data_IF_262701443183
#
_entry.id   IF_262701443183
#
_cell.length_a   1.000
_cell.length_b   1.000
_cell.length_c   1.000
_cell.angle_alpha   90.00
_cell.angle_beta   90.00
_cell.angle_gamma   90.00
#
_symmetry.space_group_name_H-M   'P 1'
#
loop_
_entity.id
_entity.type
_entity.pdbx_description
1 polymer ?
#
# COMPACT_ATOMS: atom_id res chain seq x y z
N UNK A 1 -11.16 6.73 -10.54
CA UNK A 1 -12.51 6.75 -11.60
C UNK A 1 -13.12 5.95 -10.92
N UNK A 2 -14.45 5.73 -10.48
CA UNK A 2 -15.30 4.49 -10.45
C UNK A 2 -16.37 4.02 -11.97
N UNK A 3 -15.95 2.82 -12.17
CA UNK A 3 -16.21 2.25 -13.45
C UNK A 3 -16.91 1.29 -13.27
N UNK A 4 -18.04 0.77 -13.32
CA UNK A 4 -18.55 -0.88 -13.62
C UNK A 4 -19.47 -0.91 -14.15
N UNK A 5 -18.78 -2.07 -15.14
CA UNK A 5 -20.45 -2.76 -16.18
C UNK A 5 -21.78 -3.10 -15.62
N UNK A 6 -22.86 -2.79 -15.76
CA UNK A 6 -23.79 -3.07 -15.21
C UNK A 6 -24.87 -3.70 -15.99
N UNK A 7 -24.34 -4.83 -16.83
CA UNK A 7 -24.59 -5.78 -17.59
C UNK A 7 -25.27 -7.38 -17.67
N UNK A 8 -25.43 -7.22 -15.75
CA UNK A 8 -25.94 -8.49 -15.06
C UNK A 8 -26.88 -8.14 -13.66
N UNK A 9 -27.89 -8.52 -13.36
CA UNK A 9 -28.80 -8.19 -12.40
C UNK A 9 -27.90 -8.15 -11.13
N UNK A 10 -26.79 -8.93 -11.35
CA UNK A 10 -25.84 -9.22 -9.68
C UNK A 10 -24.88 -8.28 -9.86
N UNK A 11 -24.10 -7.28 -10.87
CA UNK A 11 -23.80 -6.12 -11.48
C UNK A 11 -24.42 -4.90 -10.71
N UNK A 12 -25.48 -5.16 -11.25
CA UNK A 12 -26.26 -4.03 -11.21
C UNK A 12 -27.19 -3.75 -9.34
N UNK A 13 -27.34 -4.64 -8.96
CA UNK A 13 -27.45 -4.58 -7.56
C UNK A 13 -26.23 -3.88 -6.39
N UNK A 14 -24.98 -4.55 -7.69
CA UNK A 14 -23.49 -3.78 -6.46
C UNK A 14 -23.93 -2.36 -7.14
N UNK A 15 -24.19 -1.70 -8.17
CA UNK A 15 -23.87 -0.90 -7.92
C UNK A 15 -24.81 0.32 -7.35
N UNK A 16 -26.19 -0.26 -7.07
CA UNK A 16 -27.02 0.28 -6.55
C UNK A 16 -26.48 0.04 -4.95
N UNK A 17 -25.96 -0.56 -4.55
CA UNK A 17 -25.18 -0.60 -3.02
C UNK A 17 -24.13 0.25 -3.09
N UNK A 18 -23.10 0.67 -3.61
CA UNK A 18 -22.09 1.28 -4.38
C UNK A 18 -22.82 2.63 -3.93
N UNK A 19 -23.72 3.11 -4.94
CA UNK A 19 -24.24 4.52 -4.55
C UNK A 19 -24.98 4.66 -3.50
N UNK A 20 -25.44 3.98 -2.98
CA UNK A 20 -25.84 3.66 -1.21
C UNK A 20 -25.24 4.14 -0.23
N UNK A 21 -23.84 3.07 -0.75
CA UNK A 21 -22.90 3.80 0.06
C UNK A 21 -21.91 4.83 -0.18
N UNK A 22 -22.22 5.90 -1.10
CA UNK A 22 -21.82 6.88 -1.45
C UNK A 22 -20.17 6.60 -1.94
N UNK A 23 -19.39 5.29 -2.68
CA UNK A 23 -18.68 5.00 -3.15
C UNK A 23 -17.98 5.76 -4.19
N UNK A 24 -19.15 6.65 -5.16
CA UNK A 24 -18.96 7.09 -6.18
C UNK A 24 -18.57 7.92 -5.52
N UNK A 25 -18.82 9.31 -4.77
CA UNK A 25 -18.66 10.35 -4.47
C UNK A 25 -17.26 10.09 -3.85
N UNK A 26 -17.24 8.95 -3.01
CA UNK A 26 -15.93 9.09 -2.47
C UNK A 26 -14.67 8.81 -3.75
N UNK A 27 -14.73 8.18 -4.40
CA UNK A 27 -13.71 7.43 -5.59
C UNK A 27 -13.89 8.54 -6.37
N UNK A 28 -14.21 9.63 -6.44
CA UNK A 28 -14.19 10.73 -7.29
C UNK A 28 -12.79 11.33 -7.26
N UNK A 29 -12.31 11.35 -8.01
CA UNK A 29 -10.49 12.18 -7.97
C UNK A 29 -10.86 13.74 -8.38
N UNK A 30 -11.82 14.33 -8.71
CA UNK A 30 -12.18 16.05 -8.82
C UNK A 30 -12.18 16.29 -7.64
N UNK A 31 -12.52 15.62 -6.18
CA UNK A 31 -12.53 16.04 -5.16
C UNK A 31 -11.68 15.51 -4.60
N UNK A 32 -11.15 16.40 -3.60
CA UNK A 32 -9.94 15.81 -2.67
C UNK A 32 -10.09 14.60 -1.81
N UNK A 33 -9.34 13.68 -1.82
CA UNK A 33 -9.19 12.55 -1.05
C UNK A 33 -8.42 12.23 0.03
N UNK A 34 -9.28 10.98 1.07
CA UNK A 34 -8.02 11.33 2.32
C UNK A 34 -7.71 9.82 2.16
N UNK A 35 -6.56 9.22 2.33
CA UNK A 35 -5.97 7.69 2.04
C UNK A 35 -5.53 7.66 3.45
N UNK A 36 -5.71 6.10 3.74
CA UNK A 36 -5.33 5.31 4.76
C UNK A 36 -3.50 4.77 3.68
N UNK A 37 -2.59 4.73 4.06
CA UNK A 37 -1.47 4.56 3.56
C UNK A 37 -1.00 3.15 4.61
N UNK A 38 -0.41 2.51 4.25
CA UNK A 38 -0.08 1.01 5.16
C UNK A 38 1.05 0.69 4.13
N UNK A 39 2.06 0.59 6.12
CA UNK A 39 2.99 -0.25 4.61
C UNK A 39 2.95 -2.19 5.05
N UNK A 40 3.86 -2.63 3.95
CA UNK A 40 3.54 -4.03 4.26
C UNK A 40 3.91 -4.88 5.17
N UNK A 41 5.35 -4.74 5.35
CA UNK A 41 6.23 -5.95 5.61
C UNK A 41 6.52 -5.65 7.66
N UNK A 42 5.83 -6.51 8.16
CA UNK A 42 5.58 -6.11 9.55
C UNK A 42 4.41 -5.18 9.69
N UNK A 43 3.38 -5.05 9.20
CA UNK A 43 2.18 -4.41 9.42
C UNK A 43 1.01 -5.09 8.86
N UNK A 44 1.23 -5.41 7.61
CA UNK A 44 0.48 -6.39 6.87
C UNK A 44 0.64 -8.19 6.94
N UNK A 45 2.16 -8.16 6.85
CA UNK A 45 2.82 -10.11 7.01
C UNK A 45 3.98 -9.47 7.38
N UNK A 46 4.43 -10.33 8.20
CA UNK A 46 5.64 -11.11 9.10
C UNK A 46 6.66 -11.43 8.06
N UNK A 47 7.50 -10.41 8.17
CA UNK A 47 9.00 -10.85 7.64
C UNK A 47 9.71 -10.51 8.80
N UNK A 48 10.86 -11.55 8.75
CA UNK A 48 11.43 -11.42 9.57
C UNK A 48 13.08 -10.67 9.65
N UNK A 49 13.55 -10.34 11.00
CA UNK A 49 14.87 -9.67 10.62
C UNK A 49 16.14 -9.67 9.38
N UNK A 50 16.55 -9.12 8.90
CA UNK A 50 17.15 -9.18 7.76
C UNK A 50 16.63 -10.57 6.79
N UNK A 51 15.67 -10.89 6.14
CA UNK A 51 14.92 -11.88 5.49
C UNK A 51 14.17 -10.74 4.48
N UNK A 52 13.56 -11.30 3.41
CA UNK A 52 12.86 -10.94 2.10
C UNK A 52 12.03 -12.09 2.22
N UNK A 53 10.73 -11.40 1.84
CA UNK A 53 9.34 -12.46 1.83
C UNK A 53 9.59 -12.37 -0.46
N UNK A 54 10.12 -13.64 -0.83
CA UNK A 54 10.28 -13.82 -2.02
C UNK A 54 9.34 -15.28 -3.22
N UNK A 55 8.61 -15.77 -2.19
CA UNK A 55 7.38 -15.84 -2.99
C UNK A 55 6.04 -15.68 -1.87
N UNK A 56 5.30 -16.14 -2.58
CA UNK A 56 3.35 -15.97 -2.09
C UNK A 56 3.08 -16.81 -1.01
N UNK A 57 4.20 -18.30 -1.37
CA UNK A 57 3.67 -19.16 -0.45
C UNK A 57 3.66 -19.29 0.43
N UNK A 58 4.79 -18.75 1.02
CA UNK A 58 5.54 -18.14 2.19
C UNK A 58 4.51 -17.07 3.29
N UNK A 59 3.75 -16.34 2.90
CA UNK A 59 3.25 -15.13 3.36
C UNK A 59 2.46 -15.67 4.62
N UNK A 60 3.12 -14.99 5.79
CA UNK A 60 2.19 -15.03 7.23
C UNK A 60 1.84 -14.22 7.31
N UNK A 61 0.38 -13.96 7.48
CA UNK A 61 -0.27 -13.23 7.83
C UNK A 61 -0.60 -12.64 9.38
N UNK A 62 -0.98 -11.11 9.26
CA UNK A 62 -0.88 -10.83 10.56
C UNK A 62 -1.97 -10.10 10.87
N UNK A 63 -3.10 -11.26 10.93
CA UNK A 63 -4.31 -10.97 10.99
C UNK A 63 -4.94 -10.02 12.22
N UNK A 64 -4.09 -9.69 13.05
CA UNK A 64 -4.65 -8.65 14.32
C UNK A 64 -4.71 -7.25 13.85
N UNK A 65 -3.29 -6.85 12.69
CA UNK A 65 -3.54 -5.75 12.29
C UNK A 65 -3.91 -5.41 10.87
N UNK A 66 -4.34 -6.17 10.37
CA UNK A 66 -5.37 -6.59 9.26
C UNK A 66 -6.78 -6.46 9.90
N UNK A 67 -7.17 -6.56 10.85
CA UNK A 67 -8.62 -6.59 12.18
C UNK A 67 -8.39 -4.83 12.51
N UNK A 68 -7.12 -4.48 12.51
CA UNK A 68 -7.58 -3.22 13.31
C UNK A 68 -7.79 -2.36 11.98
N UNK A 69 -6.74 -2.11 10.98
CA UNK A 69 -6.70 -1.38 10.13
C UNK A 69 -8.10 -1.46 8.86
N UNK A 70 -9.18 -2.49 9.20
CA UNK A 70 -10.17 -2.94 8.26
C UNK A 70 -11.05 -1.80 8.95
N UNK A 71 -11.21 -2.09 10.47
CA UNK A 71 -12.34 -1.32 11.26
C UNK A 71 -11.92 0.68 11.29
N UNK A 72 -10.54 0.98 10.87
CA UNK A 72 -10.45 2.11 10.01
C UNK A 72 -10.97 2.57 8.75
N UNK A 73 -10.64 1.82 8.12
CA UNK A 73 -10.75 1.90 6.25
C UNK A 73 -12.00 2.59 6.23
N UNK A 74 -13.28 2.67 6.73
CA UNK A 74 -14.12 3.29 6.35
C UNK A 74 -14.02 4.77 5.83
N UNK A 75 -13.24 5.43 6.64
CA UNK A 75 -12.98 6.56 7.40
C UNK A 75 -12.64 7.20 5.63
N UNK A 76 -11.57 6.27 5.21
CA UNK A 76 -10.72 6.76 3.94
C UNK A 76 -11.23 6.68 2.70
N UNK A 77 -11.09 7.36 1.96
CA UNK A 77 -11.68 7.23 0.58
C UNK A 77 -10.50 6.24 -0.93
N UNK A 78 -9.32 6.36 -0.46
CA UNK A 78 -8.11 5.15 -0.87
C UNK A 78 -7.53 4.50 0.68
N UNK A 79 -6.98 3.24 0.17
CA UNK A 79 -6.59 2.67 0.98
C UNK A 79 -5.27 2.47 0.28
N UNK A 80 -4.20 2.04 0.42
CA UNK A 80 -2.77 2.09 -0.29
C UNK A 80 -1.81 1.44 0.32
N UNK A 81 -1.47 0.42 -0.26
CA UNK A 81 0.27 -0.19 0.38
C UNK A 81 1.20 0.86 -0.07
N UNK A 82 1.95 0.69 0.83
CA UNK A 82 3.25 1.88 0.45
C UNK A 82 4.46 1.08 0.90
N UNK A 83 5.47 0.54 0.13
CA UNK A 83 6.61 -0.42 0.52
C UNK A 83 7.53 0.10 -0.58
N UNK A 84 8.92 -0.12 0.29
CA UNK A 84 9.80 -0.34 0.06
C UNK A 84 10.63 -2.29 -0.61
N UNK A 85 11.02 -2.27 -1.40
CA UNK A 85 11.53 -3.93 -2.47
C UNK A 85 12.39 -3.81 -2.53
N UNK A 86 13.33 -3.65 -1.98
CA UNK A 86 15.18 -3.78 -2.62
C UNK A 86 15.18 -4.80 -3.26
N UNK A 87 14.39 -5.77 -2.97
CA UNK A 87 15.13 -7.39 -3.17
C UNK A 87 14.88 -6.99 -5.01
N UNK A 88 14.54 -6.06 -5.55
CA UNK A 88 14.33 -5.99 -7.51
C UNK A 88 15.64 -6.07 -7.22
N UNK A 89 16.41 -4.83 -7.23
CA UNK A 89 17.74 -4.32 -7.29
C UNK A 89 18.95 -5.08 -6.83
N UNK A 90 18.43 -6.21 -5.71
CA UNK A 90 19.39 -7.18 -5.78
C UNK A 90 19.18 -8.22 -6.64
N UNK A 91 18.43 -8.83 -7.57
CA UNK A 91 17.78 -9.18 -8.53
C UNK A 91 17.53 -11.21 -7.34
N UNK A 92 17.00 -10.48 -6.40
CA UNK A 92 16.67 -11.51 -5.84
C UNK A 92 15.18 -11.98 -6.01
N UNK A 93 14.36 -11.05 -6.69
CA UNK A 93 13.00 -11.28 -6.15
C UNK A 93 12.57 -10.30 -7.98
N UNK A 94 11.74 -11.05 -8.75
CA UNK A 94 11.18 -10.55 -10.30
C UNK A 94 10.31 -9.87 -9.96
N UNK A 95 9.41 -8.72 -10.87
CA UNK A 95 8.98 -8.01 -10.93
C UNK A 95 7.19 -8.90 -10.80
N UNK A 96 7.27 -10.24 -11.73
CA UNK A 96 5.88 -11.31 -11.62
C UNK A 96 5.78 -11.91 -10.39
N UNK A 97 6.94 -12.49 -9.84
CA UNK A 97 6.88 -12.41 -8.69
C UNK A 97 6.32 -12.02 -7.34
N UNK A 98 7.02 -10.06 -7.73
CA UNK A 98 6.26 -9.08 -6.46
C UNK A 98 5.03 -9.39 -7.01
N UNK A 99 4.33 -9.22 -7.96
CA UNK A 99 2.81 -8.83 -8.55
C UNK A 99 2.17 -9.86 -7.72
N UNK A 100 2.93 -11.68 -7.65
CA UNK A 100 2.12 -12.19 -7.21
C UNK A 100 1.77 -12.27 -5.69
N UNK A 101 3.13 -11.92 -5.25
CA UNK A 101 3.17 -11.21 -3.73
C UNK A 101 1.93 -10.43 -3.25
N UNK A 102 2.20 -9.14 -4.01
CA UNK A 102 0.75 -8.27 -3.50
C UNK A 102 -0.24 -8.63 -4.19
N UNK A 103 -0.59 -9.40 -5.04
CA UNK A 103 -2.24 -9.90 -5.35
C UNK A 103 -2.54 -11.05 -4.32
N UNK A 104 -1.65 -11.85 -3.78
CA UNK A 104 -2.02 -12.38 -2.94
C UNK A 104 -2.75 -11.59 -1.22
N UNK A 105 -1.77 -10.86 -1.05
CA UNK A 105 -1.79 -9.78 -0.04
C UNK A 105 -3.00 -9.05 -0.14
N UNK A 106 -3.75 -8.38 -1.33
CA UNK A 106 -5.14 -7.91 -1.64
C UNK A 106 -5.76 -9.34 -1.72
N UNK A 107 -6.14 -9.84 -2.06
CA UNK A 107 -6.94 -10.87 -1.94
C UNK A 107 -7.13 -11.53 -0.43
N UNK A 108 -6.15 -11.42 0.01
CA UNK A 108 -6.37 -11.83 1.62
C UNK A 108 -7.02 -10.93 2.74
N UNK A 109 -6.32 -9.33 2.54
CA UNK A 109 -6.63 -8.54 3.11
C UNK A 109 -8.35 -8.32 2.63
N UNK A 110 -8.57 -8.46 1.57
CA UNK A 110 -10.14 -8.56 1.10
C UNK A 110 -11.21 -9.33 1.41
N UNK A 111 -10.73 -10.59 1.70
CA UNK A 111 -11.09 -11.21 2.72
C UNK A 111 -11.67 -11.18 3.86
N UNK A 112 -11.06 -10.36 4.63
CA UNK A 112 -10.71 -9.71 6.37
C UNK A 112 -11.15 -8.19 5.98
N UNK A 113 -12.17 -7.81 4.78
CA UNK A 113 -12.89 -6.48 4.86
C UNK A 113 -12.07 -5.19 4.57
N UNK A 114 -10.73 -5.57 4.44
CA UNK A 114 -9.23 -4.81 3.58
C UNK A 114 -9.91 -4.13 2.81
N UNK A 115 -9.92 -3.56 1.67
CA UNK A 115 -10.00 -3.45 0.72
C UNK A 115 -9.28 -2.31 0.29
N UNK A 116 -7.69 -3.07 -0.21
CA UNK A 116 -6.67 -2.56 -0.48
C UNK A 116 -7.04 -2.06 -2.43
N UNK A 117 -6.79 -0.71 -2.34
CA UNK A 117 -7.42 0.21 -3.88
C UNK A 117 -5.76 0.19 -4.47
N UNK A 118 -4.49 0.19 -4.20
CA UNK A 118 -3.32 -0.22 -4.59
C UNK A 118 -2.27 -0.49 -3.85
N UNK A 119 -1.28 -0.63 -4.88
CA UNK A 119 -0.02 -1.04 -4.45
C UNK A 119 1.43 -0.11 -4.60
N UNK A 120 2.08 0.60 -4.23
CA UNK A 120 3.35 1.50 -4.73
C UNK A 120 4.48 0.47 -4.15
N UNK A 121 5.23 0.70 -4.78
CA UNK A 121 6.72 0.41 -4.12
C UNK A 121 7.78 0.85 -4.85
N UNK A 122 8.95 0.69 -3.64
CA UNK A 122 10.17 1.79 -4.26
C UNK A 122 10.68 0.15 -4.29
N UNK A 123 12.21 0.25 -6.03
CA UNK A 123 13.13 -1.51 -6.10
C UNK A 123 14.16 -0.95 -5.65
N UNK A 124 14.27 0.50 -5.23
CA UNK A 124 15.61 1.19 -4.96
C UNK A 124 16.55 0.48 -3.46
N UNK A 125 17.64 0.75 -4.25
CA UNK A 125 18.61 0.37 -3.06
C UNK A 125 19.92 0.95 -2.98
N UNK A 126 20.82 1.89 -2.46
CA UNK A 126 21.45 2.50 -2.21
C UNK A 126 22.87 2.07 -1.83
N UNK A 127 22.81 1.03 -0.94
CA UNK A 127 24.13 0.52 -0.75
C UNK A 127 24.49 -0.52 -1.67
N UNK A 128 25.91 -0.65 -1.46
CA UNK A 128 26.83 -1.52 -2.09
C UNK A 128 26.83 -3.01 -1.45
N UNK A 129 27.13 -4.05 -2.57
CA UNK A 129 27.72 -5.32 -2.23
C UNK A 129 26.94 -6.85 -2.26
N UNK A 130 25.75 -6.17 -3.40
CA UNK A 130 25.37 -7.39 -3.39
C UNK A 130 25.63 -8.03 -4.95
N UNK A 131 25.89 -9.38 -4.60
CA UNK A 131 26.07 -10.55 -6.35
C UNK A 131 24.92 -10.05 -6.95
N UNK A 132 25.15 -10.12 -8.38
CA UNK A 132 24.46 -9.69 -9.12
C UNK A 132 23.15 -8.91 -9.22
N UNK A 133 23.39 -7.52 -8.54
CA UNK A 133 23.01 -6.72 -8.46
C UNK A 133 22.43 -5.57 -9.27
N UNK A 134 21.18 -5.28 -9.92
CA UNK A 134 20.64 -4.46 -11.28
C UNK A 134 21.62 -3.19 -10.65
N UNK A 135 22.48 -2.93 -11.36
CA UNK A 135 23.24 -1.56 -10.96
C UNK A 135 22.55 0.03 -11.58
N UNK A 136 21.51 -0.39 -12.31
CA UNK A 136 20.63 0.73 -12.78
C UNK A 136 19.70 1.33 -11.31
N UNK A 137 19.10 0.46 -10.64
CA UNK A 137 18.13 0.54 -9.44
C UNK A 137 19.10 0.78 -8.17
N UNK A 138 20.38 0.58 -8.66
CA UNK A 138 21.08 1.34 -7.46
C UNK A 138 21.60 2.65 -7.11
N UNK A 139 20.36 3.24 -6.76
CA UNK A 139 20.46 4.74 -6.91
C UNK A 139 19.54 5.04 -5.35
N UNK A 140 20.21 6.70 -4.90
CA UNK A 140 19.36 7.31 -4.03
C UNK A 140 18.09 7.69 -4.77
N UNK A 141 17.11 7.88 -4.04
CA UNK A 141 15.70 7.96 -5.34
C UNK A 141 14.60 8.67 -4.03
N UNK A 142 14.23 9.49 -4.49
CA UNK A 142 12.66 10.25 -3.76
C UNK A 142 11.83 9.40 -3.74
N UNK A 143 11.63 8.18 -4.05
CA UNK A 143 10.55 7.32 -3.66
C UNK A 143 11.04 6.06 -2.58
N UNK A 144 12.21 5.96 -2.11
CA UNK A 144 12.33 5.26 -1.45
C UNK A 144 12.05 6.13 0.15
N UNK A 145 11.26 5.24 1.14
CA UNK A 145 11.16 5.40 2.51
C UNK A 145 12.68 5.17 3.03
N UNK A 146 12.76 6.56 4.19
CA UNK A 146 12.20 7.38 4.83
C UNK A 146 11.62 8.71 3.52
N UNK A 147 12.63 8.73 2.69
CA UNK A 147 11.85 9.69 1.51
C UNK A 147 10.20 9.99 1.06
N UNK A 148 9.47 10.78 0.74
CA UNK A 148 8.10 10.87 0.85
C UNK A 148 7.31 10.60 -0.83
N UNK A 149 8.23 10.38 -1.66
CA UNK A 149 8.10 10.24 -2.92
C UNK A 149 7.08 9.30 -3.44
N UNK A 150 6.65 8.11 -2.50
CA UNK A 150 5.14 7.80 -3.37
C UNK A 150 4.32 8.09 -2.48
N UNK A 151 4.19 8.63 -1.51
CA UNK A 151 2.83 9.75 -1.11
C UNK A 151 2.68 10.12 -1.86
N UNK A 152 3.22 11.41 -2.50
CA UNK A 152 3.22 12.24 -3.15
C UNK A 152 3.19 11.90 -4.73
N UNK A 153 3.81 10.88 -5.06
CA UNK A 153 2.85 10.38 -6.56
C UNK A 153 1.78 9.71 -6.33
N UNK A 154 1.37 8.98 -5.65
CA UNK A 154 -0.20 8.57 -4.91
C UNK A 154 -0.98 10.20 -4.93
N UNK A 155 -0.32 11.28 -3.74
CA UNK A 155 -1.21 12.36 -4.22
C UNK A 155 -1.54 12.72 -5.13
N UNK A 156 -0.51 13.07 -6.06
CA UNK A 156 -0.65 13.85 -7.46
C UNK A 156 -1.79 12.99 -8.50
N UNK A 157 -1.73 11.44 -8.75
CA UNK A 157 -2.65 11.05 -9.44
C UNK A 157 -3.88 10.16 -8.92
N UNK A 158 -4.69 10.87 -7.60
CA UNK A 158 -5.41 10.28 -7.21
C UNK A 158 -6.17 11.65 -6.44
N UNK A 159 -5.53 12.79 -6.50
CA UNK A 159 -6.06 13.66 -5.46
C UNK A 159 -5.92 13.79 -3.94
N UNK A 160 -4.86 13.03 -4.03
CA UNK A 160 -4.96 12.88 -2.22
C UNK A 160 -4.79 13.91 -1.28
N UNK A 161 -5.62 14.57 -0.28
CA UNK A 161 -4.63 15.50 0.91
C UNK A 161 -4.17 15.10 1.84
N UNK A 162 -2.76 15.01 1.62
CA UNK A 162 -1.96 13.73 2.49
C UNK A 162 -2.32 15.01 4.09
N UNK A 163 -2.52 15.98 4.59
CA UNK A 163 -2.40 16.42 5.45
C UNK A 163 -4.37 15.85 6.64
N UNK A 164 -4.94 15.24 5.68
CA UNK A 164 -6.32 14.77 5.90
C UNK A 164 -6.04 12.87 5.94
N UNK A 165 -4.94 12.60 5.77
CA UNK A 165 -4.29 11.65 5.03
C UNK A 165 -3.79 10.42 6.63
N UNK A 166 -3.86 9.61 6.62
CA UNK A 166 -2.71 8.22 7.44
C UNK A 166 -2.21 7.37 6.68
N UNK A 167 -0.71 7.59 7.51
CA UNK A 167 -0.21 6.25 7.45
C UNK A 167 0.36 5.62 8.46
N UNK A 168 0.05 4.13 8.15
CA UNK A 168 0.34 3.22 9.41
C UNK A 168 1.35 2.17 9.10
N UNK A 169 1.93 2.38 9.55
CA UNK A 169 3.61 1.32 9.63
C UNK A 169 4.60 0.90 11.08
N UNK A 170 5.46 -0.05 10.66
CA UNK A 170 5.97 -0.76 12.15
C UNK A 170 7.40 0.16 12.69
N UNK A 171 7.78 0.96 11.64
CA UNK A 171 9.02 1.19 11.48
C UNK A 171 9.33 2.63 11.66
N UNK A 172 10.58 3.26 11.99
CA UNK A 172 10.99 5.02 11.94
C UNK A 172 11.03 5.08 10.68
N UNK A 173 11.56 4.58 9.39
CA UNK A 173 11.33 5.60 7.78
C UNK A 173 10.28 5.56 7.43
N UNK A 174 8.87 4.58 7.94
CA UNK A 174 7.45 5.18 7.96
C UNK A 174 7.01 6.22 8.09
N UNK A 175 7.57 6.43 9.66
CA UNK A 175 7.55 7.70 10.05
C UNK A 175 7.99 8.96 9.61
N UNK A 176 9.11 8.64 9.23
CA UNK A 176 9.82 10.11 8.42
C UNK A 176 9.04 10.29 7.26
N UNK A 177 8.73 9.29 6.48
CA UNK A 177 8.34 9.70 5.28
C UNK A 177 6.74 9.72 5.18
N UNK A 178 6.07 9.55 6.63
CA UNK A 178 4.65 10.65 6.34
C UNK A 178 5.04 11.57 7.20
N UNK A 179 5.86 12.26 7.96
CA UNK A 179 5.84 13.60 8.69
C UNK A 179 6.68 14.47 7.35
N UNK A 180 7.37 13.74 6.16
CA UNK A 180 8.26 14.93 5.18
C UNK A 180 7.26 14.64 4.09
N UNK A 181 5.89 14.30 4.43
CA UNK A 181 4.87 14.60 3.49
C UNK A 181 3.21 15.52 3.72
N UNK A 182 3.66 15.63 5.08
CA UNK A 182 3.09 16.38 6.07
C UNK A 182 1.52 15.16 6.12
N UNK A 183 1.59 14.00 6.35
CA UNK A 183 0.97 12.56 6.60
C UNK A 183 0.73 12.65 7.50
N UNK A 184 -0.42 12.47 8.84
CA UNK A 184 -0.31 11.97 9.90
C UNK A 184 -0.03 10.30 10.30
N UNK A 185 1.42 10.23 11.27
CA UNK A 185 1.75 8.59 11.46
C UNK A 185 1.33 8.09 12.39
N UNK A 186 0.63 6.47 12.67
CA UNK A 186 0.33 6.07 13.56
C UNK A 186 0.98 4.83 13.95
N UNK A 187 2.30 3.97 14.91
CA UNK A 187 2.81 2.90 14.68
C UNK A 187 1.20 2.12 14.73
N UNK A 188 1.70 1.14 14.36
CA UNK A 188 0.33 -0.51 14.49
C UNK A 188 0.26 -0.76 15.44
N UNK A 189 1.10 -0.68 16.13
CA UNK A 189 0.56 -1.35 17.71
C UNK A 189 -0.38 -0.09 18.32
N UNK A 190 -0.12 0.96 18.06
CA UNK A 190 -1.02 1.89 18.57
C UNK A 190 -2.53 1.97 17.99
N UNK A 191 -2.94 1.18 17.30
CA UNK A 191 -4.26 1.31 16.91
C UNK A 191 -5.06 -0.09 17.75
#
# INVERSE_FOLDING_TARGET
EYIKDMGTPKRFRQVERDISNNILKRKNYSNSQRALFIDRDNTLIKCDPNSYILSSRNIKFLDKNIYKLAKISDSFSIIAIVTNQPQISMNKLSLEVLEDINNRIILYCRSKSLLIDTVIWCPHHPHKGFASENKLLKTDCFCRKPNPGMLFELSYQRNIDLNSSLFVGDSLVDSQAANSAGCEFRNITDL
#
